data_IF_826502638527
#
_entry.id   IF_826502638527
#
_cell.length_a   1.000
_cell.length_b   1.000
_cell.length_c   1.000
_cell.angle_alpha   90.00
_cell.angle_beta   90.00
_cell.angle_gamma   90.00
#
_symmetry.space_group_name_H-M   'P 1'
#
loop_
_entity.id
_entity.type
_entity.pdbx_description
1 polymer ?
#
# COMPACT_ATOMS: atom_id res chain seq x y z
N UNK A 1 27.58 -21.36 0.09
CA UNK A 1 26.91 -20.86 1.16
C UNK A 1 25.87 -19.66 0.63
N UNK A 2 24.92 -19.48 -0.32
CA UNK A 2 25.08 -18.04 -1.58
C UNK A 2 22.98 -17.89 -1.40
N UNK A 3 22.16 -18.92 -0.73
CA UNK A 3 20.48 -18.93 -0.88
C UNK A 3 20.39 -17.70 -0.49
N UNK A 4 20.64 -17.28 1.18
CA UNK A 4 20.04 -16.34 1.89
C UNK A 4 20.34 -14.56 1.19
N UNK A 5 21.00 -14.47 0.23
CA UNK A 5 21.94 -12.82 -0.15
C UNK A 5 20.90 -12.18 -1.36
N UNK A 6 19.97 -13.35 -2.07
CA UNK A 6 19.69 -12.59 -2.95
C UNK A 6 17.96 -12.18 -3.02
N UNK A 7 17.35 -13.25 -1.69
CA UNK A 7 16.12 -13.21 -1.02
C UNK A 7 15.79 -11.60 -0.44
N UNK A 8 16.97 -11.46 0.88
CA UNK A 8 17.26 -9.94 1.55
C UNK A 8 17.23 -9.05 0.54
N UNK A 9 17.77 -9.08 -0.91
CA UNK A 9 17.67 -7.95 -1.71
C UNK A 9 16.50 -7.39 -1.76
N UNK A 10 15.50 -8.62 -2.25
CA UNK A 10 13.61 -7.85 -2.63
C UNK A 10 13.19 -7.33 -1.49
N UNK A 11 13.61 -7.75 -0.36
CA UNK A 11 13.06 -6.82 0.91
C UNK A 11 13.92 -5.52 0.98
N UNK A 12 14.88 -5.56 0.97
CA UNK A 12 16.05 -4.56 0.77
C UNK A 12 15.31 -3.19 -0.29
N UNK A 13 14.55 -3.50 -1.64
CA UNK A 13 14.17 -3.04 -2.60
C UNK A 13 12.86 -2.73 -1.85
N UNK A 14 11.87 -3.36 -1.12
CA UNK A 14 10.35 -2.39 -0.90
C UNK A 14 11.19 -1.75 0.24
N UNK A 15 12.35 -2.20 1.28
CA UNK A 15 12.64 -1.68 2.64
C UNK A 15 12.80 -0.14 2.10
N UNK A 16 13.50 0.01 0.94
CA UNK A 16 14.38 0.98 0.62
C UNK A 16 13.34 1.65 -0.23
N UNK A 17 12.06 1.82 0.12
CA UNK A 17 11.21 2.76 -0.65
C UNK A 17 10.30 3.19 0.47
N UNK A 18 10.29 2.26 1.49
CA UNK A 18 10.10 2.89 2.99
C UNK A 18 10.80 4.01 3.39
N UNK A 19 11.85 4.03 3.68
CA UNK A 19 13.35 4.73 4.10
C UNK A 19 13.32 5.76 3.31
N UNK A 20 12.50 6.37 2.28
CA UNK A 20 12.32 7.39 1.18
C UNK A 20 12.08 8.09 2.00
N UNK A 21 10.41 7.45 3.18
CA UNK A 21 9.95 8.59 3.78
C UNK A 21 10.42 8.64 4.81
N UNK A 22 10.66 7.67 5.37
CA UNK A 22 11.29 7.27 6.92
C UNK A 22 12.63 6.79 6.98
N UNK A 23 13.79 7.68 6.71
CA UNK A 23 15.25 6.90 6.96
C UNK A 23 15.62 6.87 8.20
N UNK A 24 14.82 7.02 9.11
CA UNK A 24 15.08 6.68 10.64
C UNK A 24 14.09 4.77 10.87
N UNK A 25 13.71 4.50 9.99
CA UNK A 25 12.91 2.97 10.07
C UNK A 25 13.60 2.35 10.28
N UNK A 26 13.89 1.47 11.41
CA UNK A 26 14.30 -0.06 11.94
C UNK A 26 13.72 -1.05 11.59
N UNK A 27 13.39 -1.67 10.51
CA UNK A 27 13.13 -2.94 10.31
C UNK A 27 13.64 -4.11 10.09
N UNK A 28 13.02 -5.05 11.33
CA UNK A 28 13.53 -7.09 11.46
C UNK A 28 13.12 -7.58 10.45
N UNK A 29 13.93 -8.04 9.27
CA UNK A 29 13.97 -8.41 8.27
C UNK A 29 13.46 -10.21 8.55
N UNK A 30 13.54 -10.53 9.90
CA UNK A 30 13.03 -11.79 10.59
C UNK A 30 11.45 -11.73 10.61
N UNK A 31 11.01 -10.91 10.98
CA UNK A 31 10.03 -10.16 11.40
C UNK A 31 9.02 -10.03 9.98
N UNK A 32 9.50 -9.74 9.34
CA UNK A 32 8.82 -9.84 7.81
C UNK A 32 9.02 -11.05 6.76
N UNK A 33 10.12 -11.76 6.73
CA UNK A 33 10.43 -12.66 6.28
C UNK A 33 9.13 -13.69 5.89
N UNK A 34 7.87 -14.07 7.28
CA UNK A 34 7.45 -15.25 6.95
C UNK A 34 5.70 -14.70 6.54
N UNK A 35 5.99 -13.26 6.09
CA UNK A 35 5.03 -13.10 5.21
C UNK A 35 4.80 -12.90 3.62
N UNK A 36 6.00 -12.17 3.40
CA UNK A 36 6.58 -12.75 1.84
C UNK A 36 7.05 -14.39 1.45
N UNK A 37 7.23 -14.78 2.77
CA UNK A 37 7.22 -16.40 2.19
C UNK A 37 6.12 -17.33 3.18
N UNK A 38 4.78 -17.18 2.89
CA UNK A 38 4.02 -17.52 3.80
C UNK A 38 3.97 -19.51 3.94
N UNK A 39 4.96 -19.59 4.82
CA UNK A 39 4.34 -21.28 5.37
C UNK A 39 2.80 -21.27 5.91
N UNK A 40 2.89 -22.50 5.84
CA UNK A 40 0.99 -23.04 6.06
C UNK A 40 0.59 -22.49 7.49
N UNK A 41 1.84 -21.75 8.07
CA UNK A 41 1.59 -21.70 10.11
C UNK A 41 1.23 -20.37 10.18
N UNK A 42 0.64 -19.29 9.65
CA UNK A 42 0.66 -18.31 9.91
C UNK A 42 -0.79 -17.84 10.47
N UNK A 43 -1.81 -18.01 11.32
CA UNK A 43 -2.75 -18.31 11.18
C UNK A 43 -3.19 -16.58 11.30
N UNK A 44 -2.23 -15.61 11.86
CA UNK A 44 -3.06 -13.49 11.81
C UNK A 44 -2.96 -13.25 10.30
N UNK A 45 -2.42 -13.97 9.25
CA UNK A 45 -2.17 -13.33 7.80
C UNK A 45 -3.78 -12.33 7.56
N UNK A 46 -4.82 -12.85 7.43
CA UNK A 46 -6.08 -12.61 7.22
C UNK A 46 -6.09 -11.42 8.08
N UNK A 47 -6.10 -11.97 9.45
CA UNK A 47 -6.17 -9.97 10.17
C UNK A 47 -5.35 -9.04 9.72
N UNK A 48 -3.87 -9.16 9.29
CA UNK A 48 -3.13 -8.29 9.12
C UNK A 48 -3.58 -7.79 8.09
N UNK A 49 -4.32 -8.32 7.06
CA UNK A 49 -4.44 -8.07 5.54
C UNK A 49 -5.69 -7.67 5.80
N UNK A 50 -6.56 -7.86 6.70
CA UNK A 50 -7.54 -6.67 6.97
C UNK A 50 -7.06 -5.27 7.32
N UNK A 51 -6.20 -5.54 8.47
CA UNK A 51 -6.02 -4.31 9.17
C UNK A 51 -5.13 -3.06 8.56
N UNK A 52 -4.46 -3.66 7.18
CA UNK A 52 -3.70 -3.00 6.01
C UNK A 52 -5.05 -2.38 5.56
N UNK A 53 -6.19 -3.26 5.09
CA UNK A 53 -7.24 -3.02 4.20
C UNK A 53 -7.91 -1.67 5.16
N UNK A 54 -8.22 -1.82 5.91
CA UNK A 54 -8.90 -1.19 6.57
C UNK A 54 -8.06 0.57 6.88
N UNK A 55 -6.53 0.43 7.57
CA UNK A 55 -5.98 1.62 7.26
C UNK A 55 -5.94 2.25 6.04
N UNK A 56 -5.76 1.72 4.90
CA UNK A 56 -5.69 2.33 3.66
C UNK A 56 -7.29 2.92 3.39
N UNK A 57 -8.15 2.38 3.52
CA UNK A 57 -9.50 2.74 3.24
C UNK A 57 -9.48 4.11 3.92
N UNK A 58 -8.79 4.25 5.64
CA UNK A 58 -9.45 4.88 6.77
C UNK A 58 -8.26 6.52 5.75
N UNK A 59 -7.05 5.94 5.11
CA UNK A 59 -5.89 7.30 4.76
C UNK A 59 -6.79 8.00 3.64
N UNK A 60 -7.51 6.80 2.46
CA UNK A 60 -7.83 7.42 1.57
C UNK A 60 -8.99 8.26 1.99
N UNK A 61 -10.04 7.70 2.79
CA UNK A 61 -11.44 8.41 3.30
C UNK A 61 -10.71 9.93 3.79
N UNK A 62 -9.45 9.88 4.56
CA UNK A 62 -9.12 11.07 5.54
C UNK A 62 -8.43 11.87 4.63
N UNK A 63 -7.90 11.68 2.83
CA UNK A 63 -7.31 11.94 2.05
C UNK A 63 -8.06 13.08 1.26
N UNK A 64 -9.31 12.57 0.42
CA UNK A 64 -10.25 12.90 0.09
C UNK A 64 -11.04 13.61 0.75
N UNK A 65 -11.66 13.76 2.40
CA UNK A 65 -12.40 14.51 3.15
C UNK A 65 -11.87 15.87 3.17
N UNK A 66 -10.16 15.96 3.09
CA UNK A 66 -9.56 17.28 2.58
C UNK A 66 -10.06 17.76 1.90
N UNK A 67 -10.89 18.05 0.75
CA UNK A 67 -11.24 18.10 -0.23
C UNK A 67 -12.61 18.77 -0.01
N UNK A 68 -13.48 18.75 1.55
CA UNK A 68 -14.51 19.41 1.84
C UNK A 68 -14.19 20.47 3.16
N UNK A 69 -12.61 20.21 3.79
CA UNK A 69 -12.32 21.20 4.45
C UNK A 69 -12.10 22.93 4.00
N UNK A 70 -12.27 23.63 4.71
CA UNK A 70 -12.67 25.34 4.73
C UNK A 70 -11.60 25.70 3.31
N UNK A 71 -12.28 26.28 2.34
CA UNK A 71 -11.58 27.43 1.36
C UNK A 71 -11.31 28.67 2.37
N UNK A 72 -10.36 29.57 2.33
CA UNK A 72 -10.27 30.81 2.22
C UNK A 72 -11.96 32.09 1.46
N UNK A 73 -12.03 31.16 0.80
CA UNK A 73 -12.81 32.06 0.80
C UNK A 73 -14.87 30.97 0.75
N UNK A 74 -14.83 30.43 1.86
CA UNK A 74 -15.72 30.42 2.64
C UNK A 74 -17.04 31.04 3.48
N UNK A 75 -18.04 31.11 3.05
CA UNK A 75 -18.96 32.08 3.70
C UNK A 75 -19.79 31.41 5.06
N UNK A 76 -19.84 31.82 5.88
CA UNK A 76 -20.59 31.10 7.09
C UNK A 76 -19.69 29.64 7.26
N UNK A 77 -18.73 29.53 6.85
CA UNK A 77 -18.09 28.02 7.37
C UNK A 77 -18.27 26.59 6.91
N UNK A 78 -19.39 27.11 6.04
CA UNK A 78 -19.50 26.06 4.95
C UNK A 78 -19.17 25.94 3.42
N UNK A 79 -18.44 24.90 3.20
CA UNK A 79 -17.69 25.17 1.73
C UNK A 79 -18.60 24.92 0.23
N UNK A 80 -19.49 26.31 -0.40
CA UNK A 80 -19.83 26.01 -1.17
C UNK A 80 -19.64 25.71 -2.36
N UNK A 81 -18.04 25.58 -2.27
CA UNK A 81 -17.58 25.14 -3.90
C UNK A 81 -16.92 23.91 -4.39
N UNK A 82 -16.79 22.93 -2.91
CA UNK A 82 -16.18 21.63 -3.12
C UNK A 82 -16.47 20.85 -4.30
N UNK A 83 -17.71 21.07 -4.90
CA UNK A 83 -17.91 20.29 -6.16
C UNK A 83 -17.26 20.86 -7.29
N UNK A 84 -16.78 21.88 -7.55
CA UNK A 84 -15.29 22.70 -8.27
C UNK A 84 -14.25 21.85 -8.18
N UNK A 85 -13.95 21.34 -6.81
CA UNK A 85 -12.74 20.68 -6.18
C UNK A 85 -12.45 19.23 -6.61
N UNK A 86 -14.17 18.59 -7.39
CA UNK A 86 -14.31 17.48 -7.40
C UNK A 86 -13.32 17.03 -8.82
N UNK A 87 -12.76 15.68 -8.70
CA UNK A 87 -12.15 15.46 -10.08
C UNK A 87 -13.24 15.02 -11.34
N UNK A 88 -12.98 15.74 -12.80
CA UNK A 88 -14.34 15.56 -13.56
C UNK A 88 -15.01 14.01 -13.56
N UNK A 89 -16.46 14.06 -13.37
CA UNK A 89 -16.95 12.74 -13.45
C UNK A 89 -17.10 12.15 -11.82
N UNK A 90 -16.50 12.44 -10.97
CA UNK A 90 -16.53 11.88 -9.69
C UNK A 90 -17.45 12.96 -8.74
N UNK A 91 -18.69 11.92 -8.46
CA UNK A 91 -19.90 12.04 -7.47
C UNK A 91 -18.93 12.22 -6.23
N UNK A 92 -19.87 12.82 -4.86
CA UNK A 92 -18.97 13.35 -3.26
C UNK A 92 -19.13 12.01 -2.84
N UNK A 93 -20.06 11.09 -3.12
CA UNK A 93 -20.18 9.58 -2.73
C UNK A 93 -18.79 8.44 -3.06
N UNK A 94 -18.80 8.66 -4.27
CA UNK A 94 -17.31 8.35 -5.32
C UNK A 94 -15.81 8.46 -4.54
N UNK A 95 -15.81 9.69 -3.96
CA UNK A 95 -14.82 10.05 -2.98
C UNK A 95 -14.45 9.40 -1.99
N UNK A 96 -16.33 9.17 -0.92
CA UNK A 96 -16.00 8.86 0.26
C UNK A 96 -15.85 7.10 0.19
N UNK A 97 -16.40 6.67 -0.98
CA UNK A 97 -16.76 4.74 -0.87
C UNK A 97 -15.67 4.32 -2.01
N UNK A 98 -14.02 4.03 -0.80
CA UNK A 98 -13.68 3.42 -2.08
C UNK A 98 -14.03 2.36 -2.69
N UNK A 99 -14.62 1.96 -2.70
CA UNK A 99 -15.28 0.11 -3.38
C UNK A 99 -16.13 1.06 -4.53
N UNK A 100 -16.46 2.10 -4.89
CA UNK A 100 -17.42 2.33 -6.02
C UNK A 100 -16.28 3.22 -6.68
N UNK A 101 -15.53 3.97 -6.28
CA UNK A 101 -14.83 4.02 -7.30
C UNK A 101 -13.78 3.69 -8.22
N UNK A 102 -13.86 3.91 -9.64
CA UNK A 102 -13.02 3.53 -10.10
C UNK A 102 -11.59 3.98 -10.34
N UNK A 103 -11.34 5.18 -9.77
CA UNK A 103 -10.13 5.79 -10.14
C UNK A 103 -9.21 5.80 -8.86
N UNK A 104 -10.05 5.36 -7.73
CA UNK A 104 -9.34 5.44 -6.08
C UNK A 104 -9.11 4.41 -5.13
N UNK A 105 -9.91 3.09 -5.96
CA UNK A 105 -9.98 2.11 -5.74
C UNK A 105 -8.85 1.44 -4.83
N UNK A 106 -8.67 1.14 -4.00
CA UNK A 106 -7.57 0.51 -2.88
C UNK A 106 -6.03 -0.71 -4.07
N UNK A 107 -7.27 -1.18 -4.21
CA UNK A 107 -6.87 -2.39 -5.24
C UNK A 107 -6.01 -1.63 -6.65
N UNK A 108 -6.00 -1.17 -6.95
CA UNK A 108 -5.90 -0.52 -8.04
C UNK A 108 -4.02 0.55 -7.60
N UNK A 109 -4.89 1.56 -6.34
CA UNK A 109 -3.73 2.31 -6.07
C UNK A 109 -2.30 1.25 -5.85
N UNK A 110 -2.61 -0.69 -4.81
CA UNK A 110 -1.80 -1.56 -4.70
C UNK A 110 -1.39 -1.59 -5.77
N UNK A 111 -1.73 -2.00 -6.81
CA UNK A 111 -1.60 -2.60 -8.10
C UNK A 111 -0.64 -1.83 -8.83
N UNK A 112 -0.77 -0.16 -8.95
CA UNK A 112 -0.06 0.22 -9.49
C UNK A 112 1.42 0.34 -8.59
N UNK A 113 1.44 0.86 -7.25
CA UNK A 113 2.66 0.80 -6.66
C UNK A 113 3.52 -0.48 -6.48
N UNK A 114 3.15 -1.80 -7.22
CA UNK A 114 3.32 -3.09 -6.98
C UNK A 114 3.98 -2.84 -8.59
N UNK A 115 3.66 -2.29 -9.30
CA UNK A 115 4.14 -1.71 -10.89
C UNK A 115 5.24 -1.02 -11.29
N UNK A 116 4.89 0.09 -10.73
CA UNK A 116 5.82 1.17 -10.40
C UNK A 116 7.14 1.06 -9.74
N UNK A 117 7.33 0.39 -9.42
CA UNK A 117 8.21 0.09 -8.04
C UNK A 117 8.72 -1.37 -8.49
N UNK A 118 8.95 -2.08 -9.83
CA UNK A 118 9.28 -3.21 -10.42
C UNK A 118 8.81 -4.49 -8.78
N UNK A 119 7.94 -4.43 -8.05
CA UNK A 119 7.90 -5.36 -7.31
C UNK A 119 6.89 -6.82 -7.48
N UNK A 120 6.70 -6.35 -8.87
CA UNK A 120 6.12 -7.73 -9.59
C UNK A 120 6.85 -9.09 -9.56
N UNK A 121 7.88 -8.87 -9.72
CA UNK A 121 9.17 -9.88 -9.98
C UNK A 121 9.52 -10.65 -9.06
N UNK A 122 8.69 -9.76 -7.57
CA UNK A 122 9.77 -10.83 -6.54
C UNK A 122 9.31 -11.71 -6.32
N UNK A 123 9.90 -13.16 -6.47
CA UNK A 123 9.38 -14.28 -5.99
C UNK A 123 8.79 -14.14 -4.31
N UNK A 124 7.74 -14.75 -4.15
CA UNK A 124 7.26 -15.43 -2.83
C UNK A 124 7.53 -16.41 -2.16
N UNK A 125 8.05 -16.92 -2.41
CA UNK A 125 8.95 -18.23 -2.93
C UNK A 125 10.38 -17.97 -2.41
N UNK A 126 11.25 -18.66 -0.82
CA UNK A 126 12.59 -18.18 -1.04
C UNK A 126 13.69 -19.47 -1.74
N UNK A 127 13.14 -19.48 -3.49
CA UNK A 127 13.76 -20.09 -4.22
C UNK A 127 14.25 -19.05 -5.63
N UNK A 128 15.19 -19.04 -6.17
CA UNK A 128 15.33 -17.74 -7.18
C UNK A 128 14.35 -18.25 -8.37
N UNK A 129 13.82 -17.54 -9.24
CA UNK A 129 12.86 -17.36 -10.25
C UNK A 129 12.95 -18.21 -10.97
N UNK A 130 14.62 -18.36 -11.64
CA UNK A 130 15.28 -18.94 -12.68
C UNK A 130 15.14 -20.32 -12.20
N UNK A 131 15.02 -21.14 -11.01
CA UNK A 131 14.81 -22.54 -10.29
C UNK A 131 13.77 -22.88 -10.30
N UNK A 132 12.58 -21.71 -10.34
CA UNK A 132 10.82 -21.91 -10.13
C UNK A 132 10.55 -22.68 -11.42
N UNK A 133 10.11 -23.44 -11.46
CA UNK A 133 8.82 -23.95 -12.58
C UNK A 133 7.86 -22.88 -12.47
N UNK A 134 7.25 -22.43 -13.59
CA UNK A 134 6.64 -21.38 -14.01
C UNK A 134 5.22 -21.73 -13.28
N UNK A 135 4.68 -22.22 -12.77
CA UNK A 135 3.55 -23.13 -12.56
C UNK A 135 3.29 -22.36 -11.07
N UNK A 136 4.64 -22.68 -10.40
CA UNK A 136 4.61 -22.56 -9.06
C UNK A 136 5.13 -21.22 -8.55
N UNK A 137 5.80 -20.20 -9.54
CA UNK A 137 6.31 -19.02 -9.49
C UNK A 137 5.04 -18.15 -8.46
N UNK A 138 4.78 -17.82 -7.43
CA UNK A 138 3.90 -17.15 -6.25
C UNK A 138 5.12 -15.57 -6.59
N UNK A 139 3.88 -15.00 -7.19
CA UNK A 139 4.96 -13.66 -7.40
C UNK A 139 4.30 -12.61 -6.22
N UNK A 140 5.07 -11.52 -6.09
CA UNK A 140 4.51 -10.28 -5.45
C UNK A 140 3.47 -9.94 -5.79
N UNK A 141 1.99 -9.78 -4.73
CA UNK A 141 0.88 -9.90 -5.02
C UNK A 141 0.30 -8.14 -3.88
N UNK A 142 -0.60 -7.93 -4.69
CA UNK A 142 -1.20 -7.18 -3.60
C UNK A 142 -1.81 -7.60 -2.10
N UNK A 143 -2.05 -8.90 -1.87
CA UNK A 143 -2.25 -9.96 -1.03
C UNK A 143 -1.20 -9.77 -0.31
N UNK A 144 0.30 -9.88 -0.61
CA UNK A 144 1.43 -9.68 -0.17
C UNK A 144 1.96 -8.93 0.85
N UNK A 145 1.83 -7.79 -0.06
CA UNK A 145 2.32 -6.27 0.08
C UNK A 145 1.16 -6.15 1.25
N UNK A 146 -0.40 -6.08 1.73
CA UNK A 146 -1.30 -6.06 2.73
C UNK A 146 -0.69 -7.18 3.44
N UNK A 147 -0.14 -8.15 3.46
CA UNK A 147 0.35 -9.03 4.68
C UNK A 147 1.46 -8.19 5.55
N UNK A 148 2.49 -7.04 4.58
CA UNK A 148 3.54 -6.96 4.69
C UNK A 148 3.46 -5.80 5.51
N UNK A 149 2.29 -4.57 4.58
CA UNK A 149 1.91 -3.40 5.38
C UNK A 149 0.88 -3.51 6.43
N UNK A 150 0.48 -4.82 6.68
CA UNK A 150 -0.01 -5.13 8.30
C UNK A 150 0.68 -5.88 9.17
N UNK A 151 1.86 -5.91 8.84
CA UNK A 151 2.82 -6.34 10.14
C UNK A 151 3.43 -4.64 10.13
N UNK A 152 3.51 -3.87 9.30
CA UNK A 152 4.21 -2.86 9.30
C UNK A 152 3.48 -2.05 10.67
N UNK A 153 2.30 -1.86 10.03
CA UNK A 153 1.07 -0.87 10.80
C UNK A 153 1.43 -1.30 12.39
N UNK A 154 1.57 -3.09 12.91
CA UNK A 154 1.27 -3.27 14.24
C UNK A 154 2.87 -3.27 14.72
N UNK A 155 4.21 -2.93 14.45
CA UNK A 155 5.30 -2.82 14.60
C UNK A 155 5.74 -1.49 14.85
N UNK A 156 5.34 -0.26 13.82
CA UNK A 156 5.93 1.02 13.40
C UNK A 156 3.87 1.83 12.80
N UNK A 157 3.63 1.70 13.43
CA UNK A 157 1.97 2.72 12.72
C UNK A 157 2.37 3.58 12.46
N UNK A 158 2.79 4.90 13.09
CA UNK A 158 3.09 6.06 12.61
C UNK A 158 3.51 6.26 11.52
N UNK A 159 5.01 5.05 11.16
CA UNK A 159 5.51 5.51 9.72
C UNK A 159 4.87 4.55 8.94
N UNK A 160 3.88 3.68 9.33
CA UNK A 160 2.92 2.95 8.09
C UNK A 160 1.83 4.05 7.71
N UNK A 161 1.75 4.89 8.43
CA UNK A 161 0.37 6.23 7.99
C UNK A 161 1.19 6.90 6.63
N UNK A 162 2.52 7.15 7.48
CA UNK A 162 3.12 8.47 5.83
C UNK A 162 3.48 7.44 5.17
N UNK A 163 4.19 6.36 5.09
CA UNK A 163 4.44 5.27 3.80
C UNK A 163 3.31 5.40 3.12
N UNK A 164 2.02 5.09 3.83
CA UNK A 164 0.76 4.67 2.74
C UNK A 164 0.79 6.05 2.19
N UNK A 165 0.55 6.96 2.89
CA UNK A 165 0.07 8.70 2.64
C UNK A 165 1.22 9.12 0.94
N UNK A 166 2.34 8.52 1.15
CA UNK A 166 3.49 9.63 0.15
C UNK A 166 3.42 7.91 -1.02
N UNK A 167 3.52 6.53 -0.87
CA UNK A 167 3.85 5.64 -1.89
C UNK A 167 2.79 5.46 -2.35
N UNK A 168 1.56 5.25 -1.51
CA UNK A 168 0.25 4.83 -1.92
C UNK A 168 -0.59 5.33 -2.65
N UNK A 169 -1.03 6.72 -1.86
CA UNK A 169 -1.86 7.67 -2.03
C UNK A 169 -1.58 8.60 -2.91
N UNK A 170 -0.49 9.43 -3.22
CA UNK A 170 0.16 10.27 -3.70
C UNK A 170 -0.31 9.68 -5.67
N UNK A 171 -0.03 8.07 -5.40
CA UNK A 171 -0.23 7.04 -6.93
C UNK A 171 -1.88 8.02 -7.72
N UNK A 172 -2.23 8.66 -6.97
CA UNK A 172 -3.76 9.49 -7.49
C UNK A 172 -3.49 10.32 -8.82
N UNK A 173 -2.96 11.02 -8.58
CA UNK A 173 -2.53 12.23 -9.43
C UNK A 173 -2.06 11.60 -10.49
N UNK A 174 -1.95 10.42 -10.77
CA UNK A 174 -1.47 9.98 -12.08
C UNK A 174 -2.45 8.88 -12.66
N UNK A 175 -3.22 8.08 -12.20
CA UNK A 175 -3.96 7.61 -12.86
C UNK A 175 -5.23 8.06 -14.10
N UNK A 176 -4.43 8.00 -15.15
CA UNK A 176 -4.71 8.07 -16.30
C UNK A 176 -5.79 6.95 -16.75
#
# INVERSE_FOLDING_TARGET
MSRSKKNIKNLDDLFSIFKKSRPDLSLDYNVFLPYLYPTQKYANRNQLRSLARQLINTQIFTHNSRIFLRSKFDINGSDFNFMSKLPGGTNAFDLINPRTSKHTSQELLLQKFITDNNLSGISNIPIPESKLPKRIRRKFDRLTLLSILGILITEEPIASEIIIHDHILQLKGNIK
#
